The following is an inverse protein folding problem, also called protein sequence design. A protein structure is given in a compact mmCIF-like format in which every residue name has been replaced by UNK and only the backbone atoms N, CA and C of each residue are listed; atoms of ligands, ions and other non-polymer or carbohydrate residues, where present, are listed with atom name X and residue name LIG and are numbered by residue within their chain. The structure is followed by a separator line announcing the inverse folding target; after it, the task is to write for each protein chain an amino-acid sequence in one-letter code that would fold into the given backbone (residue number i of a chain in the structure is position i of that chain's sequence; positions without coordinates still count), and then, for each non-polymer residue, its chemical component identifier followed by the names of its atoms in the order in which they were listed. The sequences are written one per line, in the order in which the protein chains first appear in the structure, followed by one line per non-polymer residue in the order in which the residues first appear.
data_IF_591108480849
#
_entry.id   IF_591108480849
#
_cell.length_a   1.000
_cell.length_b   1.000
_cell.length_c   1.000
_cell.angle_alpha   90.00
_cell.angle_beta   90.00
_cell.angle_gamma   90.00
#
_symmetry.space_group_name_H-M   'P 1'
#
loop_
_entity.id
_entity.type
_entity.pdbx_description
1 polymer ?
#
# COMPACT_ATOMS: atom_id res chain seq x y z
N UNK A 1 -3.43 7.49 7.47
CA UNK A 1 -3.04 8.35 8.69
C UNK A 1 -2.94 9.78 7.58
N UNK A 2 -3.61 9.91 6.73
CA UNK A 2 -3.70 11.02 5.87
C UNK A 2 -4.91 11.81 6.05
N UNK A 3 -5.23 13.14 6.32
CA UNK A 3 -6.10 13.95 6.79
C UNK A 3 -7.32 14.27 5.23
N UNK A 4 -6.59 13.65 3.94
CA UNK A 4 -7.22 14.01 2.68
C UNK A 4 -7.86 12.67 2.08
N UNK A 5 -7.42 11.56 3.16
CA UNK A 5 -7.50 10.01 2.42
C UNK A 5 -8.74 9.85 3.72
N UNK A 6 -9.18 8.55 4.56
CA UNK A 6 -9.60 7.59 4.79
C UNK A 6 -10.06 8.41 6.25
N UNK A 7 -8.65 9.37 6.37
CA UNK A 7 -8.89 10.33 7.83
C UNK A 7 -9.59 9.69 9.01
N UNK A 8 -9.26 8.65 9.25
CA UNK A 8 -9.51 8.05 11.02
C UNK A 8 -8.02 7.98 11.52
N UNK A 9 -8.45 8.57 12.66
CA UNK A 9 -7.93 8.32 13.37
C UNK A 9 -7.43 6.82 14.15
N UNK A 10 -6.52 6.35 14.93
CA UNK A 10 -6.12 4.63 15.36
C UNK A 10 -7.76 4.23 16.28
N UNK A 11 -7.85 5.07 17.02
CA UNK A 11 -9.22 4.60 17.66
C UNK A 11 -10.59 4.40 17.00
N UNK A 12 -10.61 5.48 16.13
CA UNK A 12 -12.07 5.18 15.01
C UNK A 12 -11.30 3.86 14.47
N UNK A 13 -10.68 3.79 13.64
CA UNK A 13 -10.08 2.35 12.96
C UNK A 13 -10.28 1.14 13.61
N UNK A 14 -9.97 0.91 15.04
CA UNK A 14 -10.39 0.26 16.00
C UNK A 14 -11.70 0.13 15.83
N UNK A 15 -12.04 1.13 16.10
CA UNK A 15 -13.84 0.06 16.38
C UNK A 15 -14.35 0.22 14.96
N UNK A 16 -14.46 0.38 14.00
CA UNK A 16 -14.66 0.81 12.53
C UNK A 16 -14.37 -1.31 12.57
N UNK A 17 -13.22 -1.45 12.98
CA UNK A 17 -12.28 -2.75 12.41
C UNK A 17 -13.05 -3.97 12.33
N UNK A 18 -14.16 -3.84 13.91
CA UNK A 18 -14.83 -5.00 14.17
C UNK A 18 -15.96 -5.26 12.60
N UNK A 19 -16.46 -4.31 11.85
CA UNK A 19 -17.67 -4.89 11.02
C UNK A 19 -16.37 -5.17 10.08
N UNK A 20 -15.30 -5.10 9.59
CA UNK A 20 -14.77 -5.71 8.27
C UNK A 20 -14.29 -6.80 8.90
N UNK A 21 -14.25 -7.73 10.22
CA UNK A 21 -13.89 -8.95 10.98
C UNK A 21 -15.57 -9.75 10.61
N UNK A 22 -16.40 -8.80 10.97
CA UNK A 22 -17.80 -10.04 10.73
C UNK A 22 -18.46 -9.99 9.32
N UNK A 23 -17.87 -9.03 8.54
CA UNK A 23 -18.55 -9.17 6.96
C UNK A 23 -17.57 -10.17 6.47
N UNK A 24 -16.02 -10.65 6.87
CA UNK A 24 -15.33 -12.05 6.54
C UNK A 24 -15.95 -12.73 6.67
N UNK A 25 -16.48 -13.11 8.41
CA UNK A 25 -16.76 -14.22 8.73
C UNK A 25 -18.45 -14.53 8.17
N UNK A 26 -19.48 -13.58 8.19
CA UNK A 26 -20.49 -13.83 6.97
C UNK A 26 -20.08 -14.58 5.97
N UNK A 27 -18.85 -14.08 5.30
CA UNK A 27 -18.83 -14.26 3.32
C UNK A 27 -18.25 -15.88 3.80
N UNK A 28 -17.47 -16.06 4.87
CA UNK A 28 -16.40 -17.51 4.81
C UNK A 28 -17.69 -18.46 5.50
N UNK A 29 -19.25 -18.37 5.95
CA UNK A 29 -19.88 -19.11 6.13
C UNK A 29 -21.16 -19.32 5.10
N UNK A 30 -20.76 -18.30 4.01
CA UNK A 30 -21.23 -18.30 2.51
C UNK A 30 -20.20 -19.26 1.75
N UNK A 31 -19.28 -19.84 2.35
CA UNK A 31 -17.63 -20.67 1.66
C UNK A 31 -17.08 -19.51 0.48
N UNK A 32 -17.24 -18.36 1.09
CA UNK A 32 -16.48 -17.29 0.04
C UNK A 32 -15.11 -17.09 1.15
N UNK A 33 -13.75 -16.82 0.78
CA UNK A 33 -12.51 -16.76 1.26
C UNK A 33 -12.17 -14.97 0.97
N UNK A 34 -12.61 -14.32 1.74
CA UNK A 34 -11.99 -12.84 1.78
C UNK A 34 -11.00 -12.88 2.74
N UNK A 35 -10.13 -12.15 2.14
CA UNK A 35 -8.68 -11.83 3.24
C UNK A 35 -8.45 -10.52 3.97
N UNK A 36 -8.40 -9.76 4.56
CA UNK A 36 -8.34 -8.37 5.46
C UNK A 36 -6.70 -8.07 5.20
N UNK A 37 -7.43 -7.13 3.95
CA UNK A 37 -5.67 -6.37 3.38
C UNK A 37 -5.58 -5.11 4.00
N UNK A 38 -4.87 -4.63 5.00
CA UNK A 38 -4.68 -3.14 5.49
C UNK A 38 -4.79 -3.49 7.09
N UNK A 39 -4.96 -1.96 7.52
CA UNK A 39 -5.09 -0.60 6.84
C UNK A 39 -4.21 -0.51 5.97
N UNK A 40 -4.20 0.42 4.91
CA UNK A 40 -3.48 1.11 3.82
C UNK A 40 -2.98 1.83 4.59
N UNK A 41 -1.46 1.76 4.80
CA UNK A 41 -0.84 2.88 5.87
C UNK A 41 0.55 3.91 4.58
N UNK A 42 0.88 4.51 4.85
CA UNK A 42 2.12 5.34 4.58
C UNK A 42 2.60 6.52 5.15
N UNK A 43 3.57 7.13 5.04
CA UNK A 43 3.78 8.74 5.84
C UNK A 43 2.53 9.38 6.14
N UNK A 44 2.08 9.96 6.69
CA UNK A 44 0.95 10.46 7.53
C UNK A 44 1.02 11.87 6.93
N UNK A 45 -0.16 13.11 7.43
CA UNK A 45 -0.32 14.09 7.66
C UNK A 45 -1.06 14.43 8.81
N UNK A 46 -1.96 13.61 9.70
CA UNK A 46 -2.20 13.30 11.00
C UNK A 46 -1.69 13.97 12.22
N UNK A 47 -1.63 14.87 12.43
CA UNK A 47 -1.51 15.30 13.93
C UNK A 47 -0.93 14.22 14.57
N UNK A 48 -0.05 13.87 15.83
CA UNK A 48 0.77 12.40 16.30
C UNK A 48 1.00 11.54 15.76
N UNK A 49 0.67 11.51 14.38
CA UNK A 49 0.32 10.11 13.83
C UNK A 49 1.08 10.07 12.15
N UNK A 50 1.41 11.12 12.10
CA UNK A 50 2.41 11.02 10.40
C UNK A 50 3.21 9.73 11.06
N UNK A 51 4.17 9.23 11.41
CA UNK A 51 4.92 8.22 11.56
C UNK A 51 3.58 6.82 11.40
N UNK A 52 3.58 5.53 10.31
CA UNK A 52 3.17 5.18 10.12
C UNK A 52 2.58 3.87 11.42
N UNK A 53 4.21 3.46 11.75
CA UNK A 53 4.29 2.95 12.52
C UNK A 53 3.81 2.75 14.59
N UNK A 54 3.42 4.53 14.28
CA UNK A 54 3.44 5.05 15.62
C UNK A 54 1.37 4.51 15.48
N UNK A 55 1.16 5.51 14.41
CA UNK A 55 -0.51 5.09 13.84
C UNK A 55 -0.55 3.77 14.69
N UNK A 56 0.18 2.71 14.08
CA UNK A 56 -0.43 0.96 14.25
C UNK A 56 0.13 0.76 15.00
N UNK A 57 0.73 0.89 15.97
CA UNK A 57 0.84 0.67 17.36
C UNK A 57 -0.27 1.30 17.93
N UNK A 58 -0.36 2.09 17.91
CA UNK A 58 -1.84 2.89 18.58
C UNK A 58 -3.15 1.90 18.17
N UNK A 59 -3.02 2.22 16.69
CA UNK A 59 -4.59 1.02 16.87
C UNK A 59 -4.36 -0.49 17.32
N UNK A 60 -3.55 -1.55 17.21
CA UNK A 60 -3.28 -2.49 17.51
C UNK A 60 -3.53 -2.45 19.25
N UNK A 61 -3.00 -1.35 19.85
CA UNK A 61 -3.37 -1.08 21.14
C UNK A 61 -5.36 -0.64 21.65
N UNK A 62 -5.80 0.32 20.91
CA UNK A 62 -7.01 0.13 20.98
C UNK A 62 -7.79 -0.53 20.67
N UNK A 63 -7.53 -1.05 19.39
CA UNK A 63 -8.36 -2.49 19.12
C UNK A 63 -8.27 -3.63 20.80
N UNK A 64 -7.00 -3.95 20.87
CA UNK A 64 -7.42 -4.82 21.78
C UNK A 64 -7.87 -4.56 23.17
N UNK A 65 -7.73 -3.24 23.71
CA UNK A 65 -8.41 -2.99 24.47
C UNK A 65 -9.86 -2.66 24.48
N UNK A 66 -10.59 -2.61 23.27
CA UNK A 66 -12.09 -2.89 23.49
C UNK A 66 -12.47 -4.36 22.72
N UNK A 67 -11.51 -4.94 22.59
CA UNK A 67 -11.55 -6.46 22.20
C UNK A 67 -11.37 -7.45 22.92
N UNK A 68 -11.27 -7.48 24.63
CA UNK A 68 -11.09 -8.42 25.48
C UNK A 68 -9.20 -8.82 25.40
N UNK A 69 -8.45 -7.73 25.12
CA UNK A 69 -6.77 -8.18 24.92
C UNK A 69 -6.19 -8.96 23.51
N UNK A 70 -7.23 -9.46 22.38
CA UNK A 70 -6.92 -9.72 21.57
C UNK A 70 -6.61 -8.81 19.94
N UNK A 71 -5.83 -9.33 19.11
CA UNK A 71 -5.39 -8.39 18.01
C UNK A 71 -6.13 -8.20 17.09
N UNK A 72 -6.46 -6.97 16.21
CA UNK A 72 -7.03 -7.14 15.18
C UNK A 72 -6.75 -8.00 14.10
N UNK A 73 -7.80 -8.77 13.56
CA UNK A 73 -7.95 -9.51 12.39
C UNK A 73 -6.91 -8.88 11.39
N UNK A 74 -5.78 -9.27 11.32
CA UNK A 74 -4.57 -8.70 9.78
C UNK A 74 -4.50 -9.68 9.09
N UNK A 75 -5.11 -10.12 8.23
CA UNK A 75 -4.51 -11.12 6.89
C UNK A 75 -3.53 -10.89 6.07
N UNK A 76 -3.08 -9.34 5.52
CA UNK A 76 -2.20 -8.78 4.94
C UNK A 76 -2.17 -7.29 5.26
N UNK A 77 -0.99 -6.93 5.63
CA UNK A 77 -0.78 -5.39 5.54
C UNK A 77 -0.87 -4.55 4.18
N UNK A 78 -1.92 -3.62 4.41
CA UNK A 78 -1.44 -2.47 3.11
C UNK A 78 -0.48 -1.54 3.13
N UNK A 79 0.52 -1.13 2.14
CA UNK A 79 1.09 0.37 2.62
C UNK A 79 1.15 0.77 1.02
N UNK A 80 1.31 2.03 0.83
CA UNK A 80 1.53 3.09 -0.45
C UNK A 80 2.61 3.37 -0.08
N UNK A 81 3.74 3.88 -0.99
CA UNK A 81 5.13 4.50 -1.23
C UNK A 81 4.88 5.34 -2.15
N UNK A 82 5.84 6.82 -2.24
CA UNK A 82 5.77 7.58 -3.59
C UNK A 82 7.12 8.29 -3.40
N UNK A 83 8.19 7.73 -3.03
CA UNK A 83 9.46 8.11 -2.56
C UNK A 83 10.48 7.58 -2.52
N UNK A 84 12.06 7.55 -2.59
CA UNK A 84 12.61 6.71 -2.28
C UNK A 84 12.67 6.05 -0.97
N UNK A 85 13.33 4.86 -0.85
CA UNK A 85 13.52 4.42 0.53
C UNK A 85 12.38 3.45 1.00
N UNK A 86 11.66 2.71 0.29
CA UNK A 86 11.22 1.67 -0.07
C UNK A 86 10.76 0.74 0.74
N UNK A 87 12.29 0.43 0.50
CA UNK A 87 12.90 -0.95 1.97
C UNK A 87 12.81 -0.88 2.84
N UNK A 88 13.10 0.52 3.54
CA UNK A 88 13.44 0.96 4.94
C UNK A 88 12.51 1.23 5.61
N UNK A 89 11.21 1.69 4.87
CA UNK A 89 9.50 1.12 5.61
C UNK A 89 9.35 -0.16 5.26
N UNK A 90 9.31 -1.03 4.69
CA UNK A 90 9.13 -2.22 4.70
C UNK A 90 9.53 -3.01 5.70
N UNK A 91 10.93 -3.18 5.58
CA UNK A 91 12.09 -3.68 7.48
C UNK A 91 11.32 -2.79 8.37
N UNK A 92 10.56 -1.54 8.65
CA UNK A 92 9.99 -1.03 9.89
C UNK A 92 8.62 -1.95 9.95
N UNK A 93 7.94 -2.25 9.06
CA UNK A 93 7.01 -2.82 9.21
C UNK A 93 6.60 -3.84 9.31
N UNK A 94 8.29 -4.70 9.13
CA UNK A 94 8.17 -6.53 9.57
C UNK A 94 7.90 -6.60 11.00
N UNK A 95 7.83 -6.02 12.14
CA UNK A 95 7.69 -5.64 13.19
C UNK A 95 6.02 -6.04 13.71
N UNK A 96 5.34 -6.14 12.42
CA UNK A 96 3.96 -6.94 12.79
C UNK A 96 3.71 -8.03 12.66
N UNK A 97 4.73 -8.61 11.69
CA UNK A 97 4.68 -9.62 11.36
C UNK A 97 4.04 -10.14 10.15
N UNK A 98 3.74 -9.37 9.07
CA UNK A 98 2.36 -9.79 8.52
C UNK A 98 3.30 -9.63 6.93
N UNK A 99 2.89 -10.27 6.16
CA UNK A 99 2.98 -9.89 4.64
C UNK A 99 2.06 -9.12 4.24
N UNK A 100 2.77 -8.46 3.63
CA UNK A 100 2.29 -6.95 3.00
C UNK A 100 2.16 -6.89 1.37
N UNK A 101 0.67 -6.16 0.70
CA UNK A 101 0.31 -5.55 -0.47
C UNK A 101 0.76 -4.31 -0.32
N UNK A 102 1.88 -3.90 -1.14
CA UNK A 102 2.27 -2.68 -1.68
C UNK A 102 1.08 -2.17 -2.92
N UNK A 103 -0.17 -1.61 -2.11
CA UNK A 103 -1.44 -1.37 -3.18
C UNK A 103 -1.23 0.25 -3.80
N UNK A 104 -0.33 0.79 -3.41
CA UNK A 104 0.07 1.99 -4.54
C UNK A 104 1.60 2.32 -4.16
N UNK A 105 2.36 1.90 -5.59
CA UNK A 105 3.50 2.49 -5.75
C UNK A 105 4.30 3.69 -6.79
N UNK A 106 5.35 4.53 -6.72
CA UNK A 106 5.50 5.16 -7.47
C UNK A 106 6.38 5.99 -6.57
N UNK A 107 7.50 6.47 -7.88
CA UNK A 107 8.29 7.44 -7.22
C UNK A 107 8.35 9.38 -7.77
N UNK A 108 7.71 10.21 -7.00
CA UNK A 108 7.32 11.29 -7.07
C UNK A 108 8.19 12.58 -5.82
N UNK A 109 9.84 12.05 -5.82
CA UNK A 109 10.28 12.78 -5.53
C UNK A 109 10.25 13.86 -6.71
N UNK A 110 10.83 14.96 -6.47
CA UNK A 110 11.20 16.36 -7.22
C UNK A 110 12.74 15.89 -8.32
N UNK A 111 13.66 14.57 -7.65
CA UNK A 111 14.10 14.26 -8.53
C UNK A 111 14.06 13.46 -9.67
N UNK A 112 12.63 12.84 -9.68
CA UNK A 112 12.31 12.11 -10.95
C UNK A 112 11.53 13.22 -11.43
N UNK A 113 12.06 13.95 -12.57
CA UNK A 113 11.79 15.06 -13.53
C UNK A 113 11.13 14.11 -14.83
N UNK A 114 11.29 12.84 -15.38
CA UNK A 114 11.67 12.26 -16.51
C UNK A 114 10.99 10.80 -16.50
N UNK A 115 10.76 10.60 -17.49
CA UNK A 115 9.84 9.05 -17.70
C UNK A 115 10.97 7.93 -17.82
N UNK A 116 12.35 8.62 -18.08
CA UNK A 116 13.59 7.93 -17.74
C UNK A 116 13.79 7.28 -16.54
N UNK A 117 13.75 8.49 -15.82
CA UNK A 117 14.34 8.32 -14.31
C UNK A 117 12.90 7.58 -13.90
N UNK A 118 11.97 7.49 -14.06
CA UNK A 118 9.81 6.58 -13.32
C UNK A 118 10.88 5.21 -13.74
N UNK A 119 11.21 5.06 -15.20
CA UNK A 119 11.12 3.92 -15.68
C UNK A 119 12.44 2.92 -14.44
N UNK A 120 13.50 4.13 -14.19
CA UNK A 120 14.60 3.19 -13.65
C UNK A 120 14.46 3.10 -12.18
N UNK A 121 13.40 4.45 -11.16
CA UNK A 121 12.81 3.94 -10.29
C UNK A 121 11.61 2.49 -10.01
N UNK A 122 11.11 2.46 -11.47
CA UNK A 122 10.02 1.16 -11.05
C UNK A 122 10.94 -0.28 -11.25
N UNK A 123 12.33 -0.32 -11.84
CA UNK A 123 12.47 -1.58 -12.18
C UNK A 123 13.16 -1.61 -10.65
N UNK A 124 13.71 -0.77 -9.69
CA UNK A 124 14.31 -0.62 -8.68
C UNK A 124 13.60 -1.39 -7.34
N UNK A 125 11.73 -0.53 -7.67
CA UNK A 125 10.70 -1.26 -6.58
C UNK A 125 10.11 -1.95 -7.25
N UNK A 126 10.02 -2.91 -8.36
CA UNK A 126 9.32 -3.91 -8.82
C UNK A 126 10.40 -4.85 -8.31
N UNK A 127 11.84 -5.00 -8.98
CA UNK A 127 12.57 -5.94 -8.47
C UNK A 127 12.89 -5.99 -6.82
N UNK A 128 12.76 -5.03 -5.81
CA UNK A 128 12.44 -5.23 -4.81
C UNK A 128 11.59 -5.97 -4.30
N UNK A 129 9.97 -5.50 -5.02
CA UNK A 129 9.09 -6.37 -4.25
C UNK A 129 9.05 -8.13 -4.80
N UNK A 130 9.05 -8.37 -5.80
CA UNK A 130 9.97 -9.06 -6.53
C UNK A 130 10.95 -10.62 -5.69
N UNK A 131 11.91 -9.61 -4.74
CA UNK A 131 12.80 -10.27 -4.12
C UNK A 131 12.34 -10.54 -2.72
N UNK A 132 11.81 -10.08 -2.19
CA UNK A 132 11.16 -10.18 -0.41
C UNK A 132 9.82 -11.24 -0.77
N UNK A 133 10.22 -11.99 0.75
CA UNK A 133 9.30 -12.89 1.05
C UNK A 133 7.83 -12.76 1.30
N UNK A 134 8.35 -11.55 2.18
CA UNK A 134 6.80 -10.74 2.93
C UNK A 134 6.37 -9.60 2.15
N UNK A 135 6.61 -9.92 0.50
CA UNK A 135 5.40 -8.80 0.04
C UNK A 135 4.81 -9.71 -0.77
N UNK A 136 3.48 -9.48 -0.88
CA UNK A 136 2.85 -11.24 -1.25
C UNK A 136 2.33 -10.20 -2.96
N UNK A 137 1.43 -9.04 -2.43
CA UNK A 137 1.13 -8.24 -4.05
C UNK A 137 2.00 -6.67 -4.01
N UNK A 138 1.90 -6.24 -5.54
CA UNK A 138 2.30 -4.66 -5.81
C UNK A 138 1.09 -4.90 -6.78
N UNK A 139 1.16 -3.06 -6.71
CA UNK A 139 0.18 -2.18 -7.85
C UNK A 139 1.06 -1.21 -7.87
N UNK A 140 1.18 -0.52 -9.72
CA UNK A 140 2.23 0.76 -9.98
C UNK A 140 0.59 1.85 -9.78
N UNK A 141 1.46 3.28 -9.22
CA UNK A 141 0.22 4.13 -9.15
C UNK A 141 0.62 4.79 -10.41
N UNK A 142 -0.02 5.26 -11.99
CA UNK A 142 -1.56 4.51 -11.87
C UNK A 142 -1.29 4.46 -13.61
N UNK A 143 -2.63 3.79 -14.49
CA UNK A 143 -2.93 3.52 -15.66
C UNK A 143 -2.87 5.33 -16.26
N UNK A 144 -3.69 5.92 -15.74
CA UNK A 144 -3.78 7.20 -16.31
C UNK A 144 -4.38 8.15 -15.06
N UNK A 145 -4.19 9.31 -15.07
CA UNK A 145 -4.92 10.64 -14.52
C UNK A 145 -4.90 12.05 -15.54
N UNK A 146 -5.09 12.79 -15.18
CA UNK A 146 -5.24 14.21 -15.54
C UNK A 146 -3.71 14.73 -16.25
N UNK A 147 -3.98 15.26 -17.52
CA UNK A 147 -2.67 15.61 -18.20
C UNK A 147 -2.25 16.96 -18.09
N UNK A 148 -0.93 17.31 -18.53
CA UNK A 148 0.01 16.56 -18.41
C UNK A 148 0.67 15.57 -17.17
N UNK A 149 1.05 14.67 -17.21
CA UNK A 149 1.47 13.99 -16.56
C UNK A 149 2.91 14.53 -16.17
N UNK A 150 2.39 15.00 -14.33
CA UNK A 150 3.17 15.80 -14.04
C UNK A 150 4.31 14.72 -13.18
N UNK A 151 4.01 13.84 -13.29
CA UNK A 151 4.92 12.99 -12.23
C UNK A 151 5.48 11.37 -13.20
N UNK A 152 5.40 11.31 -14.51
CA UNK A 152 5.75 10.67 -15.65
C UNK A 152 5.09 9.14 -14.90
N UNK A 153 4.10 8.80 -14.40
CA UNK A 153 3.78 7.68 -13.91
C UNK A 153 2.93 6.70 -14.69
N UNK A 154 2.47 7.49 -15.59
CA UNK A 154 1.01 6.81 -16.46
C UNK A 154 1.88 5.65 -16.93
N UNK A 155 0.98 4.24 -17.03
CA UNK A 155 1.05 3.28 -17.87
C UNK A 155 0.42 3.30 -18.93
N UNK A 156 -0.27 4.13 -19.70
CA UNK A 156 -1.29 4.25 -20.79
C UNK A 156 -1.48 5.54 -21.49
N UNK A 157 -1.05 5.63 -22.62
CA UNK A 157 -1.29 6.91 -23.48
C UNK A 157 -3.05 7.33 -23.15
N UNK A 158 -3.07 8.24 -24.11
CA UNK A 158 -4.31 9.26 -23.91
C UNK A 158 -5.84 8.20 -24.96
N UNK A 159 -4.95 7.89 -25.97
CA UNK A 159 -5.87 6.59 -26.39
C UNK A 159 -6.26 5.60 -25.65
N UNK A 160 -7.59 5.69 -25.71
CA UNK A 160 -8.23 3.52 -24.73
C UNK A 160 -7.16 2.16 -25.44
N UNK A 161 -6.70 1.43 -24.32
CA UNK A 161 -6.15 0.16 -25.09
C UNK A 161 -4.63 0.13 -25.15
N UNK A 162 -4.18 1.51 -24.86
CA UNK A 162 -2.33 1.60 -25.96
C UNK A 162 -1.71 1.82 -24.80
N UNK A 163 -0.90 0.75 -24.35
CA UNK A 163 0.33 1.35 -23.28
C UNK A 163 1.16 2.19 -24.05
N UNK A 164 1.58 3.07 -22.67
CA UNK A 164 3.36 3.60 -23.58
C UNK A 164 4.44 3.25 -22.79
N UNK A 165 5.61 3.43 -23.20
CA UNK A 165 6.96 2.87 -22.91
C UNK A 165 6.78 2.74 -21.16
N UNK A 166 6.33 3.48 -20.64
CA UNK A 166 6.65 2.68 -19.23
C UNK A 166 5.67 1.45 -18.67
N UNK A 167 4.47 1.70 -19.25
CA UNK A 167 3.68 0.60 -19.27
C UNK A 167 4.33 -0.99 -19.63
N UNK A 168 4.78 -0.60 -21.11
CA UNK A 168 5.25 -2.05 -21.56
C UNK A 168 6.30 -2.40 -21.13
N UNK A 169 7.56 -1.38 -20.76
CA UNK A 169 8.23 -1.77 -19.18
C UNK A 169 7.94 -2.47 -17.92
N UNK A 170 6.93 -1.99 -17.45
CA UNK A 170 6.42 -2.50 -16.04
C UNK A 170 5.42 -4.12 -16.56
N UNK A 171 5.32 -4.48 -17.52
CA UNK A 171 4.15 -5.73 -17.94
C UNK A 171 5.72 -6.74 -18.69
N UNK A 172 6.60 -6.16 -18.97
CA UNK A 172 7.98 -6.81 -19.13
C UNK A 172 8.74 -7.29 -18.11
N UNK A 173 8.59 -6.84 -16.95
CA UNK A 173 10.17 -7.14 -15.59
C UNK A 173 9.64 -8.55 -15.20
N UNK A 174 10.80 -8.84 -14.94
CA UNK A 174 11.01 -10.23 -14.24
C UNK A 174 10.35 -10.43 -13.17
N UNK A 175 9.70 -11.24 -12.61
CA UNK A 175 9.03 -11.93 -11.59
C UNK A 175 9.33 -13.21 -11.07
N UNK A 176 9.47 -13.29 -9.63
CA UNK A 176 9.54 -14.83 -8.69
C UNK A 176 7.88 -15.53 -9.05
N UNK A 177 7.95 -16.54 -9.18
CA UNK A 177 7.41 -17.69 -9.38
C UNK A 177 6.25 -18.17 -8.51
#
# INVERSE_FOLDING_TARGET
NLLDQANRTPIEAAADWVAYEQLIAELAAQQRTVYLVGPAITWGTMPDYQDPVVWLDTFYEAYRFANGGRDPKIDYLAFHWYDYGLEAQLDRLQKYGKQIWITEMANWNAQINSYDKQAEQMQQMVALCESRADVFRYAWFIGRGNLPDNHYTYLLNPTPGELNALGELYLSLPYAK
#
